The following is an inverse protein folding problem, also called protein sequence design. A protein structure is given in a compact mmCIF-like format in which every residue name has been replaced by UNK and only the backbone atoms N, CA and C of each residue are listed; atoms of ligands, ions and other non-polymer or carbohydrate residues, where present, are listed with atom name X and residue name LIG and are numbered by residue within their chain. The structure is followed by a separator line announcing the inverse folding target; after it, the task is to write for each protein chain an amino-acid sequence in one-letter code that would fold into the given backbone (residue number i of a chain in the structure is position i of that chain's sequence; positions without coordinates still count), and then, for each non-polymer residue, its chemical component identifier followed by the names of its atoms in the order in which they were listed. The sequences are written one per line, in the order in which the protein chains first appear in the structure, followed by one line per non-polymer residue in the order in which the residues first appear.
data_IF_210812058183
#
_entry.id   IF_210812058183
#
_cell.length_a   1.000
_cell.length_b   1.000
_cell.length_c   1.000
_cell.angle_alpha   90.00
_cell.angle_beta   90.00
_cell.angle_gamma   90.00
#
_symmetry.space_group_name_H-M   'P 1'
#
loop_
_entity.id
_entity.type
_entity.pdbx_description
1 polymer ?
#
# COMPACT_ATOMS: atom_id res chain seq x y z
N UNK A 1 -18.32 -4.63 -5.25
CA UNK A 1 -17.01 -4.77 -5.40
C UNK A 1 -16.19 -6.07 -4.48
N UNK A 2 -15.64 -7.03 -4.30
CA UNK A 2 -15.38 -7.92 -3.43
C UNK A 2 -13.88 -7.76 -3.19
N UNK A 3 -13.63 -7.75 -1.49
CA UNK A 3 -12.45 -7.89 -1.09
C UNK A 3 -11.91 -8.81 -1.03
N UNK A 4 -10.49 -9.01 -1.91
CA UNK A 4 -9.88 -10.40 -2.39
C UNK A 4 -9.24 -10.83 -0.87
N UNK A 5 -8.37 -9.89 -0.65
CA UNK A 5 -7.72 -10.45 0.40
C UNK A 5 -8.68 -10.43 2.65
N UNK A 6 -10.11 -10.50 1.77
CA UNK A 6 -11.11 -10.97 3.25
C UNK A 6 -10.67 -12.11 3.96
N UNK A 7 -10.14 -13.13 3.63
CA UNK A 7 -9.56 -14.57 3.50
C UNK A 7 -8.26 -14.93 4.13
N UNK A 8 -7.66 -13.64 4.29
CA UNK A 8 -6.60 -14.00 4.82
C UNK A 8 -6.20 -14.40 6.61
N UNK A 9 -5.28 -14.86 7.16
CA UNK A 9 -5.27 -14.99 8.32
C UNK A 9 -5.39 -13.58 9.04
N UNK A 10 -5.72 -12.94 10.40
CA UNK A 10 -6.00 -11.76 10.56
C UNK A 10 -4.66 -11.26 11.58
N UNK A 11 -4.08 -10.50 10.58
CA UNK A 11 -2.83 -9.85 11.50
C UNK A 11 -3.28 -8.46 11.57
N UNK A 12 -2.96 -8.44 13.07
CA UNK A 12 -3.54 -6.94 13.78
C UNK A 12 -2.67 -5.87 13.34
N UNK A 13 -3.17 -4.83 12.96
CA UNK A 13 -2.66 -3.35 12.96
C UNK A 13 -1.12 -3.69 13.74
N UNK A 14 -0.06 -3.62 13.33
CA UNK A 14 0.94 -3.39 14.03
C UNK A 14 2.20 -2.30 13.57
N UNK A 15 2.03 -1.46 14.32
CA UNK A 15 3.30 -0.75 14.42
C UNK A 15 5.04 -0.55 13.21
N UNK A 16 5.06 0.30 13.29
CA UNK A 16 6.44 -0.02 11.87
C UNK A 16 6.90 -1.52 11.35
N UNK A 17 5.39 -1.84 10.82
CA UNK A 17 5.59 -2.90 9.97
C UNK A 17 5.79 -2.72 8.28
N UNK A 18 7.36 -3.47 7.92
CA UNK A 18 7.79 -2.94 7.33
C UNK A 18 7.13 -3.19 6.25
N UNK A 19 5.92 -2.67 4.84
CA UNK A 19 6.02 -3.06 3.37
C UNK A 19 7.05 -3.94 2.75
N UNK A 20 7.58 -5.27 2.63
CA UNK A 20 8.65 -5.44 1.96
C UNK A 20 8.08 -6.02 0.18
N UNK A 21 8.67 -4.89 -0.90
CA UNK A 21 8.19 -5.02 -2.11
C UNK A 21 8.30 -6.42 -2.83
N UNK A 22 7.54 -7.09 -3.68
CA UNK A 22 7.90 -7.85 -4.40
C UNK A 22 8.91 -7.53 -5.36
N UNK A 23 10.15 -8.68 -5.55
CA UNK A 23 11.34 -8.83 -6.28
C UNK A 23 12.46 -7.85 -5.80
N UNK A 24 12.07 -7.98 -4.20
CA UNK A 24 13.02 -7.24 -3.32
C UNK A 24 14.21 -8.10 -2.80
N UNK A 25 15.50 -8.10 -3.84
CA UNK A 25 16.58 -9.28 -3.60
C UNK A 25 17.36 -8.23 -2.17
N UNK A 26 18.54 -9.61 -1.37
CA UNK A 26 19.22 -9.05 -0.79
C UNK A 26 19.90 -7.98 -0.08
N UNK A 27 20.46 -7.61 -1.39
CA UNK A 27 21.22 -6.13 -1.82
C UNK A 27 20.31 -5.18 -1.88
N UNK A 28 18.93 -5.09 -2.38
CA UNK A 28 18.26 -4.04 -2.45
C UNK A 28 17.62 -3.46 -1.13
N UNK A 29 17.16 -4.53 -0.17
CA UNK A 29 17.14 -4.28 1.29
C UNK A 29 18.29 -3.71 2.03
N UNK A 30 19.48 -3.93 1.46
CA UNK A 30 20.30 -3.32 2.67
C UNK A 30 21.00 -1.76 1.54
N UNK A 31 20.98 -1.48 0.60
CA UNK A 31 20.84 -0.19 -0.36
C UNK A 31 20.23 0.70 -0.52
N UNK A 32 18.70 0.12 -0.53
CA UNK A 32 17.77 1.43 -0.84
C UNK A 32 16.11 0.51 -0.22
N UNK A 33 16.39 0.34 0.90
CA UNK A 33 15.85 0.50 2.00
C UNK A 33 14.18 1.49 2.46
N UNK A 34 15.15 2.59 2.17
CA UNK A 34 14.30 3.84 2.03
C UNK A 34 13.28 4.12 0.94
N UNK A 35 13.31 3.26 -0.11
CA UNK A 35 12.51 2.59 -1.41
C UNK A 35 10.63 1.74 -0.36
N UNK A 36 10.97 1.30 0.80
CA UNK A 36 10.03 0.79 1.32
C UNK A 36 9.26 1.47 2.03
N UNK A 37 7.92 1.02 2.67
CA UNK A 37 6.58 1.92 2.83
C UNK A 37 6.84 0.88 4.42
N UNK A 38 6.64 1.65 5.55
CA UNK A 38 6.06 1.17 6.83
C UNK A 38 5.02 2.08 7.24
N UNK A 39 4.13 0.98 8.35
CA UNK A 39 3.27 1.27 8.99
C UNK A 39 3.40 2.03 10.37
N UNK A 40 2.33 2.72 10.93
CA UNK A 40 3.03 4.13 11.89
C UNK A 40 2.25 3.23 13.35
N UNK A 41 1.97 4.13 14.41
CA UNK A 41 1.05 3.19 15.60
C UNK A 41 -0.20 3.64 14.89
N UNK A 42 -1.20 4.64 13.97
CA UNK A 42 -2.23 4.69 13.59
C UNK A 42 -2.65 3.64 12.30
N UNK A 43 -3.78 2.88 12.78
CA UNK A 43 -4.28 2.18 11.88
C UNK A 43 -4.39 3.22 10.35
N UNK A 44 -3.76 3.28 9.02
CA UNK A 44 -3.98 3.16 7.93
C UNK A 44 -3.09 4.52 7.68
N UNK A 45 -2.36 4.59 8.60
CA UNK A 45 -1.06 5.68 8.50
C UNK A 45 -0.10 5.25 8.00
N UNK A 46 0.80 5.39 6.61
CA UNK A 46 2.00 4.60 6.12
C UNK A 46 2.83 6.04 6.22
N UNK A 47 4.10 5.57 6.14
CA UNK A 47 4.93 6.60 6.06
C UNK A 47 6.36 6.03 5.27
N UNK A 48 7.19 6.93 4.76
CA UNK A 48 8.58 5.95 4.29
C UNK A 48 9.33 5.10 5.35
N UNK A 49 10.14 4.50 4.99
CA UNK A 49 11.40 3.72 5.98
C UNK A 49 12.11 4.30 6.26
N UNK A 50 12.17 5.64 6.35
CA UNK A 50 13.51 6.53 6.77
C UNK A 50 12.82 7.30 8.79
N UNK A 51 14.36 7.14 9.29
CA UNK A 51 13.81 8.33 10.57
C UNK A 51 12.97 9.03 11.01
N UNK A 52 12.90 9.90 9.81
CA UNK A 52 12.03 11.02 9.91
C UNK A 52 11.35 11.38 8.98
N UNK A 53 10.62 10.76 8.55
CA UNK A 53 9.26 10.86 6.85
C UNK A 53 9.06 12.35 6.78
N UNK A 54 9.40 12.76 5.89
CA UNK A 54 8.89 14.04 5.39
C UNK A 54 7.11 13.77 5.12
N UNK A 55 6.47 12.70 5.16
CA UNK A 55 4.97 12.95 4.80
C UNK A 55 4.54 11.59 5.38
N UNK A 56 3.37 11.56 5.66
CA UNK A 56 2.23 10.52 5.68
C UNK A 56 1.40 10.51 5.19
N UNK A 57 0.85 9.15 4.40
CA UNK A 57 0.05 8.64 3.42
C UNK A 57 -1.27 8.55 5.10
N UNK A 58 -2.28 8.97 4.55
CA UNK A 58 -3.57 8.88 5.38
C UNK A 58 -4.56 8.47 4.46
N UNK A 59 -4.47 6.36 4.92
CA UNK A 59 -5.53 5.73 4.24
C UNK A 59 -7.28 5.48 5.23
N UNK A 60 -8.40 6.23 4.91
CA UNK A 60 -9.42 6.45 6.07
C UNK A 60 -9.97 4.67 6.08
N UNK A 61 -9.38 4.50 7.26
CA UNK A 61 -9.77 3.03 7.78
C UNK A 61 -11.06 3.00 8.90
N UNK A 62 -12.64 2.19 8.48
CA UNK A 62 -13.62 2.70 9.46
C UNK A 62 -13.42 1.86 10.88
N UNK A 63 -13.28 2.91 11.76
CA UNK A 63 -13.99 2.08 13.40
C UNK A 63 -14.34 0.44 13.28
N UNK A 64 -13.57 -0.67 13.47
CA UNK A 64 -14.24 -1.83 13.99
C UNK A 64 -13.46 -2.84 12.37
N UNK A 65 -12.99 -1.99 11.53
CA UNK A 65 -12.27 -3.04 10.95
C UNK A 65 -11.66 -4.27 11.07
N UNK A 66 -12.08 -5.74 10.49
CA UNK A 66 -10.88 -6.21 10.55
C UNK A 66 -9.67 -5.56 9.66
N UNK A 67 -8.45 -6.03 10.43
CA UNK A 67 -7.63 -5.99 9.63
C UNK A 67 -6.55 -6.79 9.27
N UNK A 68 -6.15 -7.15 8.48
CA UNK A 68 -4.97 -8.10 7.40
C UNK A 68 -3.63 -7.37 6.84
N UNK A 69 -2.73 -7.43 8.16
CA UNK A 69 -1.49 -7.56 7.66
C UNK A 69 -1.07 -8.06 6.71
N UNK A 70 -0.64 -7.82 5.47
CA UNK A 70 0.46 -8.77 4.55
C UNK A 70 2.00 -8.44 4.66
N UNK A 71 2.98 -9.39 3.84
CA UNK A 71 4.00 -8.74 4.08
C UNK A 71 4.41 -7.86 2.86
N UNK A 72 3.63 -7.26 2.19
CA UNK A 72 3.75 -6.65 0.81
C UNK A 72 2.30 -5.41 0.90
N UNK A 73 1.73 -4.89 2.18
CA UNK A 73 0.69 -4.53 2.07
C UNK A 73 -0.75 -4.53 3.27
N UNK A 74 -1.70 -4.41 2.86
CA UNK A 74 -2.48 -4.54 3.61
C UNK A 74 -4.42 -4.72 3.00
N UNK A 75 -4.99 -5.06 3.93
CA UNK A 75 -6.47 -4.88 4.04
C UNK A 75 -6.82 -4.33 5.27
N UNK A 76 -8.23 -3.80 5.24
CA UNK A 76 -9.28 -3.53 6.24
C UNK A 76 -10.41 -3.46 5.91
N UNK A 77 -11.53 -4.26 6.25
CA UNK A 77 -12.78 -4.51 5.80
C UNK A 77 -14.09 -4.13 6.79
N UNK A 78 -14.83 -3.61 6.96
CA UNK A 78 -16.15 -3.37 8.15
C UNK A 78 -17.29 -3.43 7.44
N UNK A 79 -18.05 -4.52 7.60
CA UNK A 79 -19.60 -4.94 7.21
C UNK A 79 -20.69 -4.08 7.59
N UNK A 80 -21.77 -3.27 6.79
CA UNK A 80 -22.62 -2.42 7.76
C UNK A 80 -23.76 -3.03 6.72
N UNK A 81 -25.01 -3.42 7.37
CA UNK A 81 -26.37 -3.68 6.40
C UNK A 81 -26.20 -4.42 5.32
N UNK A 82 -25.06 -5.50 5.10
CA UNK A 82 -24.65 -6.44 3.51
C UNK A 82 -23.47 -5.31 2.95
N UNK A 83 -23.13 -4.25 3.50
CA UNK A 83 -22.03 -3.37 2.29
C UNK A 83 -21.01 -3.46 2.95
N UNK A 84 -20.20 -4.06 2.40
CA UNK A 84 -18.77 -3.88 2.77
C UNK A 84 -18.09 -2.55 2.61
N UNK A 85 -16.84 -1.93 3.44
CA UNK A 85 -16.32 -1.10 3.49
C UNK A 85 -15.01 -1.36 4.03
N UNK A 86 -13.99 -0.75 3.32
CA UNK A 86 -12.69 -0.83 3.56
C UNK A 86 -11.88 -0.18 2.44
N UNK A 87 -10.53 -0.55 2.49
CA UNK A 87 -9.13 -0.35 2.05
C UNK A 87 -8.09 -1.42 1.51
N UNK A 88 -7.82 -1.44 0.60
CA UNK A 88 -6.64 -3.17 -0.01
C UNK A 88 -5.61 -1.83 -0.20
N UNK A 89 -4.49 -2.21 -0.01
CA UNK A 89 -3.32 -1.48 -0.31
C UNK A 89 -2.08 -2.63 -0.61
N UNK A 90 -1.43 -2.71 -1.58
CA UNK A 90 -0.26 -3.54 -2.10
C UNK A 90 0.91 -2.53 -2.49
N UNK A 91 2.01 -2.84 -2.11
CA UNK A 91 3.59 -2.49 -2.56
C UNK A 91 3.88 -3.30 -3.98
N UNK A 92 3.45 -3.38 -5.38
CA UNK A 92 3.58 -4.20 -6.00
C UNK A 92 5.58 -3.96 -6.36
N UNK A 93 5.75 -2.74 -6.33
CA UNK A 93 7.45 -2.92 -6.64
C UNK A 93 8.16 -1.79 -5.40
N UNK A 94 9.16 -1.59 -5.06
CA UNK A 94 10.33 -0.34 -4.59
C UNK A 94 9.72 1.12 -4.62
N UNK A 95 9.17 1.53 -4.04
CA UNK A 95 8.78 3.01 -3.83
C UNK A 95 7.70 2.86 -4.83
N UNK A 96 6.78 2.07 -4.93
CA UNK A 96 5.16 2.16 -5.55
C UNK A 96 3.98 1.57 -4.13
N UNK A 97 3.41 2.68 -4.05
CA UNK A 97 2.28 2.16 -2.95
C UNK A 97 0.79 2.15 -3.77
N UNK A 98 -0.07 1.47 -3.81
CA UNK A 98 -1.19 1.40 -4.58
C UNK A 98 -2.59 0.44 -3.82
N UNK A 99 -3.39 1.29 -3.84
CA UNK A 99 -4.18 0.79 -3.59
C UNK A 99 -5.68 1.73 -3.93
N UNK A 100 -6.86 0.63 -3.08
CA UNK A 100 -8.28 1.30 -3.57
C UNK A 100 -9.08 1.32 -2.13
N UNK A 101 -9.62 2.02 -2.01
CA UNK A 101 -10.92 2.56 -1.19
C UNK A 101 -12.30 2.10 -2.21
N UNK A 102 -13.42 2.10 -1.12
CA UNK A 102 -14.76 2.06 -2.17
C UNK A 102 -15.86 2.80 -1.14
N UNK A 103 -17.02 2.48 -2.08
CA UNK A 103 -17.75 3.87 -1.54
C UNK A 103 -18.35 3.84 -0.55
N UNK A 104 -18.10 5.42 -0.10
CA UNK A 104 -18.53 5.82 1.70
C UNK A 104 -17.19 5.85 2.49
N UNK A 105 -16.10 5.59 1.64
CA UNK A 105 -14.91 5.91 2.49
C UNK A 105 -14.60 7.15 1.93
N UNK A 106 -13.73 7.82 2.81
CA UNK A 106 -13.15 9.06 2.23
C UNK A 106 -11.68 8.59 1.13
N UNK A 107 -11.43 9.94 0.39
CA UNK A 107 -10.25 9.37 0.05
C UNK A 107 -9.18 9.64 0.71
N UNK A 108 -7.84 8.25 0.14
CA UNK A 108 -6.79 9.19 1.04
C UNK A 108 -5.72 10.28 1.14
N UNK A 109 -5.21 10.82 1.89
CA UNK A 109 -4.55 12.25 2.08
C UNK A 109 -3.01 11.92 2.25
N UNK A 110 -2.38 12.93 1.51
CA UNK A 110 -0.60 12.65 1.45
C UNK A 110 -1.01 13.99 2.25
N UNK A 111 -0.65 14.22 3.45
CA UNK A 111 0.07 14.97 4.49
C UNK A 111 1.98 15.38 4.90
N UNK A 112 1.99 16.43 4.75
CA UNK A 112 3.19 16.77 5.16
C UNK A 112 2.97 18.01 5.30
N UNK A 113 4.18 18.52 6.77
CA UNK A 113 5.01 19.33 7.20
C UNK A 113 5.70 20.66 6.10
N UNK A 114 5.94 20.22 5.21
CA UNK A 114 6.56 20.36 3.83
C UNK A 114 5.49 21.46 2.91
N UNK A 115 5.19 22.52 1.89
CA UNK A 115 4.40 22.62 0.75
C UNK A 115 4.50 21.18 -0.21
N UNK A 116 3.51 21.38 -0.53
CA UNK A 116 2.99 20.73 -1.38
C UNK A 116 2.26 21.12 -2.63
N UNK A 117 3.36 20.97 -3.90
CA UNK A 117 2.51 20.72 -5.17
C UNK A 117 1.38 20.07 -5.32
N UNK A 118 -0.03 21.15 -5.03
CA UNK A 118 -1.27 20.22 -5.42
C UNK A 118 -1.58 20.46 -6.88
N UNK A 119 -2.13 19.85 -7.42
CA UNK A 119 -2.82 19.60 -9.01
C UNK A 119 -4.12 18.97 -9.08
N UNK A 120 -5.64 19.11 -9.28
CA UNK A 120 -6.56 18.80 -9.22
C UNK A 120 -6.81 17.29 -8.35
N UNK A 121 -6.43 16.23 -8.85
CA UNK A 121 -6.24 14.76 -8.29
C UNK A 121 -5.11 14.33 -7.56
N UNK A 122 -4.06 15.04 -7.98
CA UNK A 122 -2.43 14.56 -7.37
C UNK A 122 -1.95 15.88 -6.43
N UNK A 123 -0.80 15.19 -5.39
CA UNK A 123 -0.08 16.29 -5.09
C UNK A 123 1.43 15.96 -5.23
N UNK A 124 2.25 16.59 -5.11
CA UNK A 124 3.98 16.27 -4.96
C UNK A 124 4.52 17.12 -4.11
N UNK A 125 5.73 16.49 -3.38
CA UNK A 125 6.64 16.31 -2.34
C UNK A 125 7.48 16.85 -2.89
N UNK A 126 8.89 17.52 -2.72
CA UNK A 126 9.92 17.08 -3.31
C UNK A 126 10.64 18.46 -2.12
N UNK A 127 11.93 18.00 -1.30
CA UNK A 127 12.19 18.66 -0.50
C UNK A 127 14.19 18.36 -0.42
N UNK A 128 14.57 17.63 -1.42
CA UNK A 128 16.20 17.56 -1.47
C UNK A 128 16.56 15.87 -0.94
N UNK A 129 15.80 15.38 -0.24
CA UNK A 129 15.91 14.34 0.60
C UNK A 129 15.21 12.74 0.20
N UNK A 130 13.69 13.38 0.39
CA UNK A 130 13.03 12.85 -0.22
C UNK A 130 11.86 13.32 -1.09
N UNK A 131 11.17 12.26 -2.14
CA UNK A 131 10.11 12.86 -3.32
C UNK A 131 8.90 11.55 -3.51
N UNK A 132 7.47 12.41 -3.05
CA UNK A 132 6.59 11.78 -3.16
C UNK A 132 5.44 12.72 -3.79
N UNK A 133 5.12 11.48 -4.94
CA UNK A 133 3.92 11.91 -5.87
C UNK A 133 3.13 11.08 -5.57
N UNK A 134 1.49 11.61 -5.35
CA UNK A 134 0.14 11.48 -4.67
C UNK A 134 -0.86 11.49 -5.60
N UNK A 135 -1.66 10.59 -6.32
CA UNK A 135 -2.84 10.95 -7.59
C UNK A 135 -3.55 9.67 -6.59
N UNK A 136 -5.23 10.06 -6.42
CA UNK A 136 -6.11 9.77 -5.90
C UNK A 136 -7.46 9.81 -7.01
N UNK A 137 -7.94 9.00 -7.77
CA UNK A 137 -9.08 9.16 -8.12
C UNK A 137 -10.07 7.89 -8.15
N UNK A 138 -11.94 8.48 -7.70
CA UNK A 138 -13.03 7.32 -7.62
C UNK A 138 -12.11 6.39 -6.75
N UNK A 139 -11.56 6.60 -5.73
CA UNK A 139 -11.21 5.59 -4.61
C UNK A 139 -10.01 4.82 -4.76
N UNK A 140 -9.39 4.85 -6.22
CA UNK A 140 -8.30 4.36 -6.72
C UNK A 140 -6.69 5.20 -6.03
N UNK A 141 -6.02 4.91 -6.01
CA UNK A 141 -4.72 5.37 -5.27
C UNK A 141 -3.06 4.91 -5.60
N UNK A 142 -2.57 5.96 -5.90
CA UNK A 142 -1.25 5.22 -5.90
C UNK A 142 -0.04 6.32 -5.57
N UNK A 143 0.88 6.16 -4.77
CA UNK A 143 2.36 6.77 -4.45
C UNK A 143 3.28 6.49 -4.67
N UNK A 144 3.93 7.46 -5.01
CA UNK A 144 5.51 7.04 -6.02
C UNK A 144 6.48 7.92 -5.47
N UNK A 145 7.42 7.17 -4.65
CA UNK A 145 8.84 8.08 -4.21
C UNK A 145 9.93 7.01 -4.74
N UNK A 146 9.75 6.34 -5.30
CA UNK A 146 11.57 5.75 -6.37
C UNK A 146 12.12 6.40 -7.03
N UNK A 147 11.73 7.79 -7.53
CA UNK A 147 11.88 8.98 -8.43
C UNK A 147 11.81 10.54 -8.00
N UNK A 148 13.43 10.74 -7.91
CA UNK A 148 12.63 13.13 -7.33
C UNK A 148 12.16 13.49 -9.06
N UNK A 149 12.07 13.11 -10.28
CA UNK A 149 11.35 13.23 -11.20
C UNK A 149 10.20 13.66 -11.09
N UNK A 150 9.25 14.90 -11.02
CA UNK A 150 8.13 14.58 -11.37
C UNK A 150 7.27 14.11 -12.24
N UNK A 151 7.85 13.94 -13.56
CA UNK A 151 7.21 13.86 -14.96
C UNK A 151 7.55 12.01 -14.77
N UNK A 152 8.78 11.54 -14.49
CA UNK A 152 8.54 10.08 -14.18
C UNK A 152 7.65 9.68 -13.27
N UNK A 153 7.64 10.30 -12.22
CA UNK A 153 6.77 9.64 -11.07
C UNK A 153 5.14 9.66 -11.58
N UNK A 154 4.64 10.53 -12.44
CA UNK A 154 3.60 11.17 -13.07
C UNK A 154 3.12 9.30 -13.65
N UNK A 155 4.29 9.74 -15.09
CA UNK A 155 4.04 8.06 -16.08
C UNK A 155 4.15 6.52 -15.07
N UNK A 156 4.65 7.03 -13.61
CA UNK A 156 5.01 5.57 -13.24
C UNK A 156 3.40 5.17 -12.63
N UNK A 157 2.63 6.48 -12.04
CA UNK A 157 1.77 6.51 -11.33
C UNK A 157 0.28 5.97 -12.14
N UNK A 158 0.01 6.90 -13.37
CA UNK A 158 -0.47 6.56 -14.71
C UNK A 158 -0.61 5.36 -14.79
N UNK A 159 0.38 4.42 -14.99
CA UNK A 159 0.47 3.19 -15.32
C UNK A 159 -0.04 2.45 -14.20
N UNK A 160 0.02 2.78 -13.10
CA UNK A 160 -1.11 1.98 -12.29
C UNK A 160 -2.54 2.60 -11.70
N UNK A 161 -2.49 3.92 -12.11
CA UNK A 161 -3.97 3.90 -12.36
C UNK A 161 -4.75 3.63 -13.63
N UNK A 162 -4.51 3.04 -14.28
CA UNK A 162 -4.37 2.26 -15.68
C UNK A 162 -4.72 0.74 -15.42
N UNK A 163 -4.25 0.41 -14.62
CA UNK A 163 -4.12 -1.38 -14.37
C UNK A 163 -5.49 -1.61 -13.10
N UNK A 164 -6.10 -2.93 -13.09
CA UNK A 164 -6.86 -4.00 -12.48
C UNK A 164 -6.09 -3.99 -11.33
N UNK A 165 -6.42 -2.88 -10.11
CA UNK A 165 -6.10 -3.66 -8.64
C UNK A 165 -6.29 -4.67 -8.29
N UNK A 166 -7.52 -5.39 -8.67
CA UNK A 166 -8.16 -6.78 -8.51
C UNK A 166 -7.58 -7.35 -9.34
N UNK A 167 -6.89 -7.79 -10.51
CA UNK A 167 -6.07 -8.64 -11.01
C UNK A 167 -4.47 -8.41 -10.04
N UNK A 168 -4.21 -7.28 -9.80
CA UNK A 168 -3.09 -7.24 -9.10
C UNK A 168 -2.49 -8.02 -7.71
N UNK A 169 -4.09 -7.88 -6.93
CA UNK A 169 -4.12 -8.42 -5.40
C UNK A 169 -4.41 -9.92 -5.95
N UNK A 170 -5.00 -10.24 -6.72
CA UNK A 170 -5.49 -11.52 -7.15
C UNK A 170 -4.47 -12.31 -7.70
N UNK A 171 -3.21 -12.02 -8.52
CA UNK A 171 -2.37 -12.67 -8.74
C UNK A 171 -1.08 -12.65 -7.24
N UNK A 172 -1.46 -11.47 -6.96
CA UNK A 172 -0.64 -11.81 -5.32
C UNK A 172 -0.74 -13.05 -4.40
N UNK A 173 -2.70 -12.93 -4.45
CA UNK A 173 -2.67 -14.12 -3.67
C UNK A 173 -2.27 -15.40 -4.40
N UNK A 174 -2.53 -15.89 -5.60
CA UNK A 174 -2.27 -17.02 -6.24
C UNK A 174 -0.83 -17.48 -6.32
N UNK A 175 0.05 -16.42 -6.24
CA UNK A 175 2.05 -16.85 -5.99
C UNK A 175 1.72 -17.27 -4.99
N UNK A 176 1.00 -17.03 -3.63
CA UNK A 176 0.85 -17.48 -2.01
C UNK A 176 0.58 -18.72 -2.14
N UNK A 177 -0.70 -19.20 -2.90
CA UNK A 177 -1.21 -20.21 -2.69
C UNK A 177 0.13 -21.21 -3.47
N UNK A 178 1.00 -20.88 -4.51
CA UNK A 178 1.64 -21.98 -4.50
C UNK A 178 2.64 -22.10 -3.27
N UNK A 179 2.79 -21.06 -2.58
CA UNK A 179 3.61 -21.40 -1.55
C UNK A 179 2.82 -22.15 -0.78
N UNK A 180 1.67 -22.04 0.03
CA UNK A 180 0.82 -22.33 0.53
C UNK A 180 1.20 -24.23 0.25
N UNK A 181 0.88 -24.74 -0.69
CA UNK A 181 0.99 -26.02 -1.37
C UNK A 181 1.82 -26.85 -1.19
N UNK A 182 3.42 -25.99 -0.63
CA UNK A 182 4.45 -26.36 -0.40
C UNK A 182 4.56 -26.62 1.00
N UNK A 183 3.49 -26.09 2.23
CA UNK A 183 4.14 -26.17 3.46
C UNK A 183 3.09 -26.95 3.86
N UNK A 184 1.98 -27.39 3.36
CA UNK A 184 1.13 -28.80 3.16
C UNK A 184 1.40 -30.16 3.18
N UNK A 185 2.48 -29.94 1.68
CA UNK A 185 3.07 -31.10 1.61
C UNK A 185 4.09 -31.43 2.27
N UNK A 186 4.81 -30.21 3.08
CA UNK A 186 5.37 -30.76 3.88
C UNK A 186 4.95 -31.28 5.29
N UNK A 187 4.33 -30.96 5.91
CA UNK A 187 3.40 -31.37 7.08
C UNK A 187 2.49 -32.75 6.08
N UNK A 188 2.88 -33.58 5.61
CA UNK A 188 2.01 -34.72 5.15
C UNK A 188 3.28 -35.53 4.96
N UNK A 189 4.57 -34.60 4.87
CA UNK A 189 5.93 -35.80 4.92
C UNK A 189 6.63 -35.80 6.23
N UNK A 190 6.34 -35.76 7.63
CA UNK A 190 6.31 -35.92 8.87
C UNK A 190 5.97 -37.05 9.47
#
# INVERSE_FOLDING_TARGET
MNFIFRNYPSHPWIADWIFEPRGCHSRFRNESSNQFFRTTETVGRITANVPNPAWILQIPVPQNSSINLLFNGFCAYFEKRKRAYGAEVIVPEPGVLWGRTNDGIADPVLSSSMELLIEEHSMWLENGVESAFFTCREGLFCLVTKTPVLEEARHVAERYMNRSIEEAVQSELDRRRGVGQFFVEMMHHD
#
